data_IF_544556826898
#
_entry.id   IF_544556826898
#
_cell.length_a   1.000
_cell.length_b   1.000
_cell.length_c   1.000
_cell.angle_alpha   90.00
_cell.angle_beta   90.00
_cell.angle_gamma   90.00
#
_symmetry.space_group_name_H-M   'P 1'
#
loop_
_entity.id
_entity.type
_entity.pdbx_description
1 polymer ?
#
# COMPACT_ATOMS: atom_id res chain seq x y z
N UNK A 1 0.66 22.72 -4.81
CA UNK A 1 -0.35 22.27 -5.70
C UNK A 1 -0.98 21.14 -5.43
N UNK A 2 -2.20 20.68 -4.81
CA UNK A 2 -2.35 19.15 -4.64
C UNK A 2 -2.74 18.80 -6.21
N UNK A 3 -1.71 17.64 -6.66
CA UNK A 3 -2.62 17.03 -8.14
C UNK A 3 -3.05 16.03 -7.57
N UNK A 4 -4.03 15.56 -8.11
CA UNK A 4 -5.31 14.61 -8.39
C UNK A 4 -4.32 13.45 -9.18
N UNK A 5 -3.36 13.75 -10.11
CA UNK A 5 -2.83 12.52 -10.85
C UNK A 5 -2.58 11.04 -10.55
N UNK A 6 -2.44 10.95 -8.91
CA UNK A 6 -2.29 9.46 -8.75
C UNK A 6 -3.44 8.70 -8.46
N UNK A 7 -4.65 9.04 -7.88
CA UNK A 7 -6.01 9.10 -7.15
C UNK A 7 -6.47 8.22 -8.21
N UNK A 8 -6.70 6.89 -7.64
CA UNK A 8 -7.72 5.62 -8.60
C UNK A 8 -6.77 5.29 -9.99
N UNK A 9 -5.11 5.54 -9.49
CA UNK A 9 -4.13 4.66 -10.74
C UNK A 9 -3.63 3.44 -9.72
N UNK A 10 -3.28 2.86 -11.28
CA UNK A 10 -2.98 1.70 -10.29
C UNK A 10 -1.66 2.01 -10.27
N UNK A 11 -0.66 0.67 -9.44
CA UNK A 11 0.89 1.35 -9.50
C UNK A 11 1.54 -0.42 -9.80
N UNK A 12 1.32 -0.51 -11.31
CA UNK A 12 1.86 -1.86 -11.87
C UNK A 12 3.25 -1.79 -12.31
N UNK A 13 3.58 -1.45 -13.10
CA UNK A 13 4.93 -0.98 -13.95
C UNK A 13 5.35 0.77 -13.90
N UNK A 14 5.76 1.28 -12.71
CA UNK A 14 6.14 2.48 -12.36
C UNK A 14 7.65 2.83 -13.29
N UNK A 15 8.55 2.14 -13.36
CA UNK A 15 9.30 2.27 -14.14
C UNK A 15 8.92 2.63 -15.83
N UNK A 16 8.01 2.30 -16.26
CA UNK A 16 7.09 2.68 -17.61
C UNK A 16 6.48 3.44 -17.59
N UNK A 17 5.34 2.99 -16.56
CA UNK A 17 4.32 4.21 -16.87
C UNK A 17 4.22 5.44 -16.12
N UNK A 18 5.49 5.89 -15.32
CA UNK A 18 5.45 6.89 -14.58
C UNK A 18 6.48 7.88 -15.23
N UNK A 19 5.92 9.39 -15.79
CA UNK A 19 6.65 10.52 -15.94
C UNK A 19 8.01 10.86 -15.17
N UNK A 20 9.02 11.64 -15.39
CA UNK A 20 10.82 12.13 -14.04
C UNK A 20 9.85 13.16 -13.07
N UNK A 21 8.60 13.46 -13.85
CA UNK A 21 8.31 14.71 -13.12
C UNK A 21 7.79 14.23 -12.03
N UNK A 22 6.85 12.83 -12.48
CA UNK A 22 6.08 12.14 -11.29
C UNK A 22 6.80 11.36 -10.79
N UNK A 23 7.73 10.86 -10.38
CA UNK A 23 8.98 10.29 -9.80
C UNK A 23 9.61 11.66 -9.09
N UNK A 24 9.96 12.55 -9.15
CA UNK A 24 10.09 13.49 -8.87
C UNK A 24 9.28 14.36 -7.56
N UNK A 25 8.04 13.94 -8.29
CA UNK A 25 7.24 14.17 -6.97
C UNK A 25 6.90 13.25 -6.28
N UNK A 26 7.04 11.75 -6.48
CA UNK A 26 7.06 11.25 -5.15
C UNK A 26 7.91 11.03 -4.63
N UNK A 27 9.21 11.13 -4.69
CA UNK A 27 10.30 11.78 -4.16
C UNK A 27 10.41 12.42 -2.81
N UNK A 28 10.14 13.58 -3.68
CA UNK A 28 9.82 15.09 -2.94
C UNK A 28 8.54 14.66 -1.74
N UNK A 29 7.49 13.75 -2.03
CA UNK A 29 6.56 13.65 -0.75
C UNK A 29 6.82 12.96 0.07
N UNK A 30 7.98 11.56 -0.34
CA UNK A 30 8.67 10.79 0.67
C UNK A 30 9.51 11.52 1.62
N UNK A 31 10.45 12.19 1.01
CA UNK A 31 11.11 13.37 2.18
C UNK A 31 10.40 13.96 2.80
N UNK A 32 9.81 14.61 2.44
CA UNK A 32 8.51 15.23 3.36
C UNK A 32 7.88 14.77 4.73
N UNK A 33 7.36 13.26 4.16
CA UNK A 33 6.78 12.38 5.05
C UNK A 33 8.11 12.12 5.87
N UNK A 34 9.21 11.50 5.47
CA UNK A 34 10.47 11.14 6.40
C UNK A 34 10.64 12.64 7.44
N UNK A 35 10.85 13.32 6.83
CA UNK A 35 11.06 14.93 7.91
C UNK A 35 10.49 14.72 8.83
N UNK A 36 8.91 15.06 8.28
CA UNK A 36 7.72 15.22 9.56
C UNK A 36 7.66 13.90 10.57
N UNK A 37 7.98 13.38 10.23
CA UNK A 37 8.13 11.88 10.88
C UNK A 37 8.90 11.90 12.30
N UNK A 38 10.67 12.41 11.56
CA UNK A 38 11.60 13.10 12.31
C UNK A 38 11.69 13.72 13.45
N UNK A 39 10.57 14.44 13.03
CA UNK A 39 10.13 15.78 14.34
C UNK A 39 9.26 15.67 14.76
N UNK A 40 8.63 14.17 14.82
CA UNK A 40 7.68 13.97 16.08
C UNK A 40 6.20 14.59 15.20
N UNK A 41 5.97 14.75 14.10
CA UNK A 41 4.38 15.41 13.88
C UNK A 41 3.32 14.81 13.82
N UNK A 42 2.40 14.71 14.27
CA UNK A 42 1.34 14.38 14.15
C UNK A 42 0.54 13.59 12.81
N UNK A 43 0.48 12.57 11.92
CA UNK A 43 0.30 12.66 10.68
C UNK A 43 -0.74 11.41 10.57
N UNK A 44 -1.76 11.58 11.86
CA UNK A 44 -2.54 10.47 11.48
C UNK A 44 -4.00 10.85 11.20
N UNK A 45 -3.74 12.14 10.56
CA UNK A 45 -4.97 12.62 9.71
C UNK A 45 -4.81 12.67 8.52
N UNK A 46 -3.97 11.80 7.38
CA UNK A 46 -3.84 11.79 6.25
C UNK A 46 -4.63 10.98 5.86
N UNK A 47 -4.24 9.86 6.33
CA UNK A 47 -5.25 8.58 5.46
C UNK A 47 -6.19 8.25 7.02
N UNK A 48 -7.05 8.99 7.56
CA UNK A 48 -7.82 8.56 8.68
C UNK A 48 -8.97 8.39 8.07
N UNK A 49 -9.21 6.96 8.48
CA UNK A 49 -10.74 5.73 8.21
C UNK A 49 -10.76 5.46 6.13
N UNK A 50 -8.96 5.03 5.99
CA UNK A 50 -8.97 4.41 4.90
C UNK A 50 -8.37 3.66 5.30
N UNK A 51 -8.67 2.23 4.64
CA UNK A 51 -7.85 0.74 4.72
C UNK A 51 -7.29 0.34 3.71
N UNK A 52 -6.07 -0.59 3.94
CA UNK A 52 -5.65 -1.30 2.80
C UNK A 52 -5.43 -2.48 2.91
N UNK A 53 -5.56 -3.14 2.09
CA UNK A 53 -5.39 -5.16 2.21
C UNK A 53 -4.69 -4.91 1.31
N UNK A 54 -3.54 -6.22 2.13
CA UNK A 54 -2.48 -7.02 1.29
C UNK A 54 -2.92 -8.36 1.31
N UNK A 55 -2.60 -8.62 -0.18
CA UNK A 55 -2.27 -10.49 -0.14
C UNK A 55 -0.66 -10.73 -0.95
N UNK A 56 -0.53 -11.48 0.01
CA UNK A 56 1.02 -12.12 -0.42
C UNK A 56 1.21 -13.78 -0.69
N UNK A 57 0.99 -13.86 -1.72
CA UNK A 57 1.05 -15.36 -2.56
C UNK A 57 2.33 -15.97 -1.68
N UNK A 58 3.01 -15.08 -2.25
CA UNK A 58 4.70 -15.38 -1.63
C UNK A 58 5.18 -14.62 -0.45
N UNK A 59 5.62 -15.41 0.60
CA UNK A 59 6.02 -15.18 2.27
C UNK A 59 6.80 -13.46 1.82
N UNK A 60 6.96 -12.60 1.88
CA UNK A 60 7.37 -11.52 1.97
C UNK A 60 7.45 -10.70 3.38
N UNK A 61 8.48 -10.64 4.27
CA UNK A 61 8.00 -10.28 5.72
C UNK A 61 8.45 -8.66 5.44
N UNK A 62 9.19 -8.66 4.29
CA UNK A 62 9.67 -6.52 4.42
C UNK A 62 8.95 -5.85 3.74
N UNK A 63 8.19 -6.67 2.93
CA UNK A 63 7.32 -5.92 1.97
C UNK A 63 6.19 -5.72 2.84
N UNK A 64 5.33 -6.86 3.21
CA UNK A 64 4.29 -6.95 4.16
C UNK A 64 4.52 -5.31 5.52
N UNK A 65 5.17 -5.55 6.10
CA UNK A 65 5.93 -4.80 7.34
C UNK A 65 5.87 -3.81 6.68
N UNK A 66 6.59 -2.95 5.93
CA UNK A 66 6.75 -1.74 5.24
C UNK A 66 5.22 -1.62 4.74
N UNK A 67 4.61 -2.01 4.09
CA UNK A 67 3.18 -1.41 3.83
C UNK A 67 2.14 -1.12 5.39
N UNK A 68 2.22 -2.45 6.16
CA UNK A 68 1.15 -2.31 7.49
C UNK A 68 1.57 -1.05 8.06
N UNK A 69 3.19 -0.88 8.30
CA UNK A 69 3.61 0.15 9.09
C UNK A 69 3.89 1.21 8.52
N UNK A 70 3.33 1.88 7.50
CA UNK A 70 3.06 3.09 6.43
C UNK A 70 2.06 3.87 6.36
N UNK A 71 1.14 2.88 6.04
CA UNK A 71 -0.24 3.24 6.02
C UNK A 71 -0.77 3.45 7.88
N UNK A 72 -0.21 3.14 8.67
CA UNK A 72 -0.60 2.53 10.40
C UNK A 72 -0.17 4.12 10.79
N UNK A 73 1.19 4.45 10.17
CA UNK A 73 1.66 6.05 10.57
C UNK A 73 0.96 7.09 10.20
N UNK A 74 0.23 6.52 8.60
CA UNK A 74 -0.34 8.13 8.56
C UNK A 74 -2.41 8.13 8.74
N UNK A 75 -2.04 7.00 9.84
CA UNK A 75 -3.38 6.59 10.33
C UNK A 75 -4.62 5.78 9.67
N UNK A 76 -4.45 5.37 8.65
CA UNK A 76 -4.79 4.17 7.92
C UNK A 76 -5.13 2.60 8.71
N UNK A 77 -6.05 1.97 8.39
CA UNK A 77 -6.34 0.51 8.94
C UNK A 77 -5.35 -0.41 8.17
N UNK A 78 -4.19 -1.33 7.76
CA UNK A 78 -3.78 -2.24 7.35
C UNK A 78 -4.58 -3.78 7.76
N UNK A 79 -4.94 -4.28 6.64
CA UNK A 79 -5.76 -5.87 7.02
C UNK A 79 -4.73 -6.40 5.93
N UNK A 80 -4.03 -7.58 6.53
CA UNK A 80 -3.49 -8.43 5.99
C UNK A 80 -4.32 -9.97 5.40
N UNK A 81 -4.28 -10.34 4.24
CA UNK A 81 -5.33 -11.45 3.76
C UNK A 81 -4.31 -12.59 3.72
N UNK A 82 -4.64 -13.69 3.91
CA UNK A 82 -3.10 -15.09 4.26
C UNK A 82 -3.97 -15.65 3.27
N UNK A 83 -3.13 -15.78 1.72
CA UNK A 83 -3.51 -16.86 0.93
C UNK A 83 -3.56 -18.17 1.42
N UNK A 84 -5.23 -18.71 0.61
CA UNK A 84 -5.41 -20.24 1.25
C UNK A 84 -6.49 -19.83 2.87
N UNK A 85 -6.41 -18.82 3.28
CA UNK A 85 -7.32 -19.04 4.31
C UNK A 85 -8.99 -17.90 3.77
N UNK A 86 -8.76 -17.36 2.44
CA UNK A 86 -9.69 -16.80 1.62
C UNK A 86 -10.54 -18.20 1.43
N UNK A 87 -11.69 -18.00 1.13
CA UNK A 87 -12.43 -19.03 0.27
C UNK A 87 -12.45 -18.34 -1.28
N UNK A 88 -11.90 -19.30 -1.64
CA UNK A 88 -11.76 -19.49 -3.63
C UNK A 88 -12.68 -20.14 -3.88
N UNK A 89 -13.82 -19.40 -4.33
CA UNK A 89 -14.76 -20.15 -5.19
C UNK A 89 -14.21 -21.29 -6.16
N UNK A 90 -14.69 -22.50 -5.49
CA UNK A 90 -14.83 -23.79 -6.04
C UNK A 90 -14.85 -23.52 -7.71
N UNK A 91 -13.35 -23.65 -8.67
CA UNK A 91 -13.74 -23.90 -9.77
C UNK A 91 -13.72 -25.58 -10.24
N UNK A 92 -14.58 -25.19 -10.70
CA UNK A 92 -14.53 -26.92 -11.49
C UNK A 92 -13.32 -28.09 -11.70
N UNK A 93 -12.71 -28.49 -10.93
CA UNK A 93 -11.29 -29.31 -10.76
C UNK A 93 -10.63 -28.80 -10.14
N UNK A 94 -10.50 -27.87 -9.23
CA UNK A 94 -10.06 -27.40 -7.99
C UNK A 94 -10.38 -27.86 -6.26
N UNK A 95 -11.42 -28.82 -6.63
CA UNK A 95 -11.81 -28.77 -5.40
C UNK A 95 -10.35 -29.63 -4.18
N UNK A 96 -10.48 -28.86 -3.33
CA UNK A 96 -9.79 -29.49 -1.99
C UNK A 96 -10.65 -30.34 -0.78
N UNK A 97 -10.71 -31.45 -0.81
CA UNK A 97 -11.16 -32.25 -0.21
C UNK A 97 -11.19 -32.51 1.50
N UNK A 98 -12.30 -31.44 2.37
CA UNK A 98 -12.29 -31.37 3.69
C UNK A 98 -11.18 -31.93 4.43
#
# INVERSE_FOLDING_TARGET
MRTNKFLGRDWLSPEIDYTKEEWESLLRLAEELKTRYAINEDMSHILKGKTLYTMFFNSSLRTRSTFAVGIQQLGGFHVDLEPGKTYTPARKGFEVPY
#
